data_IF_847360027857
#
_entry.id   IF_847360027857
#
_cell.length_a   1.000
_cell.length_b   1.000
_cell.length_c   1.000
_cell.angle_alpha   90.00
_cell.angle_beta   90.00
_cell.angle_gamma   90.00
#
_symmetry.space_group_name_H-M   'P 1'
#
loop_
_entity.id
_entity.type
_entity.pdbx_description
1 polymer ?
#
# COMPACT_ATOMS: atom_id res chain seq x y z
N UNK A 1 14.95 13.07 5.19
CA UNK A 1 15.83 13.41 5.76
C UNK A 1 17.26 13.48 5.07
N UNK A 2 18.24 13.58 6.06
CA UNK A 2 19.47 14.19 5.71
C UNK A 2 20.62 12.97 5.59
N UNK A 3 21.59 12.64 4.90
CA UNK A 3 22.11 11.71 4.95
C UNK A 3 23.20 11.33 6.32
N UNK A 4 23.44 12.12 7.15
CA UNK A 4 24.01 12.39 8.14
C UNK A 4 23.07 12.72 9.38
N UNK A 5 21.54 12.16 9.47
CA UNK A 5 20.97 12.36 10.45
C UNK A 5 20.69 10.86 10.59
N UNK A 6 20.45 10.57 12.37
CA UNK A 6 19.87 9.15 13.07
C UNK A 6 18.59 9.10 12.62
N UNK A 7 18.60 7.47 12.61
CA UNK A 7 16.50 7.59 12.63
C UNK A 7 15.73 7.77 13.69
N UNK A 8 15.02 8.19 13.14
CA UNK A 8 14.10 8.84 14.73
C UNK A 8 13.64 7.78 15.43
N UNK A 9 13.44 7.95 16.72
CA UNK A 9 13.17 6.50 17.35
C UNK A 9 12.24 7.40 18.60
N UNK A 10 11.81 8.57 18.33
CA UNK A 10 10.84 8.97 19.05
C UNK A 10 9.99 10.40 18.54
N UNK A 11 8.90 11.03 19.13
CA UNK A 11 8.12 12.01 18.96
C UNK A 11 7.81 12.76 20.37
N UNK A 12 7.35 14.16 19.80
CA UNK A 12 7.62 15.22 20.44
C UNK A 12 5.99 15.07 20.91
N UNK A 13 4.76 15.48 21.69
CA UNK A 13 3.44 15.72 21.79
C UNK A 13 3.16 16.39 23.06
N UNK A 14 2.61 17.46 22.22
CA UNK A 14 2.24 18.48 23.91
C UNK A 14 3.15 18.63 24.88
N UNK A 15 4.28 18.74 24.66
CA UNK A 15 5.84 18.80 25.01
C UNK A 15 5.93 17.63 25.84
N UNK A 16 5.69 16.24 25.91
CA UNK A 16 6.18 14.83 26.21
C UNK A 16 6.80 14.63 24.98
N UNK A 17 7.94 13.92 25.18
CA UNK A 17 8.64 12.94 24.44
C UNK A 17 7.91 11.40 25.03
N UNK A 18 7.56 10.70 23.68
CA UNK A 18 7.01 8.85 23.52
C UNK A 18 8.14 8.61 22.37
N UNK A 19 9.00 7.45 23.24
CA UNK A 19 10.25 6.63 22.80
C UNK A 19 9.21 5.70 21.55
N UNK A 20 10.04 5.28 20.55
CA UNK A 20 9.05 4.16 19.60
C UNK A 20 9.94 3.09 19.36
N UNK A 21 9.37 2.10 19.50
CA UNK A 21 10.06 1.20 18.77
C UNK A 21 9.27 0.55 17.09
N UNK A 22 10.20 1.19 16.71
CA UNK A 22 9.99 1.62 14.79
C UNK A 22 10.81 0.22 13.90
N UNK A 23 10.65 -1.06 14.89
CA UNK A 23 10.92 -2.26 13.91
C UNK A 23 9.82 -2.34 13.09
N UNK A 24 10.24 -2.79 11.70
CA UNK A 24 9.09 -3.23 10.76
C UNK A 24 8.09 -3.54 10.66
N UNK A 25 8.39 -5.08 11.58
CA UNK A 25 7.00 -5.80 12.07
C UNK A 25 6.13 -4.99 12.76
N UNK A 26 6.61 -4.30 13.93
CA UNK A 26 5.45 -3.30 14.60
C UNK A 26 4.90 -2.39 13.84
N UNK A 27 5.58 -1.53 12.90
CA UNK A 27 5.01 -0.98 12.25
C UNK A 27 3.87 -1.37 11.50
N UNK A 28 4.07 -2.60 10.74
CA UNK A 28 3.29 -3.68 10.13
C UNK A 28 1.68 -4.15 10.36
N UNK A 29 2.35 -4.04 12.09
CA UNK A 29 1.12 -4.80 12.84
C UNK A 29 0.60 -2.90 13.32
N UNK A 30 0.92 -2.21 13.44
CA UNK A 30 0.04 -1.08 13.39
C UNK A 30 -0.87 -0.85 12.33
N UNK A 31 -0.41 -1.02 11.04
CA UNK A 31 -1.08 -0.71 10.03
C UNK A 31 -1.44 -1.33 9.86
N UNK A 32 -2.03 -2.89 9.85
CA UNK A 32 -2.52 -3.91 9.64
C UNK A 32 -3.95 -3.67 10.82
N UNK A 33 -3.83 -2.94 11.89
CA UNK A 33 -5.02 -2.94 13.00
C UNK A 33 -5.53 -1.17 12.16
N UNK A 34 -4.80 -0.18 12.28
CA UNK A 34 -5.17 0.74 11.32
C UNK A 34 -6.42 1.08 9.98
N UNK A 35 -6.21 -0.59 9.26
CA UNK A 35 -7.06 -1.15 8.07
C UNK A 35 -7.82 -1.83 8.92
N UNK A 36 -8.53 -2.10 9.97
CA UNK A 36 -9.66 -2.30 10.21
C UNK A 36 -10.77 -1.02 11.06
N UNK A 37 -12.16 -1.55 10.33
CA UNK A 37 -13.20 -0.87 10.30
C UNK A 37 -14.17 -1.06 11.79
N UNK A 38 -14.24 -2.46 12.04
CA UNK A 38 -14.32 -2.92 13.24
C UNK A 38 -14.30 -1.95 14.51
N UNK A 39 -13.22 -1.13 14.61
CA UNK A 39 -12.79 -0.23 15.83
C UNK A 39 -13.14 0.93 15.70
N UNK A 40 -13.60 1.60 17.19
CA UNK A 40 -13.56 3.43 17.32
C UNK A 40 -12.52 3.95 16.88
N UNK A 41 -12.50 5.16 16.28
CA UNK A 41 -11.22 5.12 16.16
C UNK A 41 -9.84 6.01 17.42
N UNK A 42 -10.56 5.95 18.27
CA UNK A 42 -9.67 5.93 19.86
C UNK A 42 -9.10 4.39 19.67
N UNK A 43 -10.10 3.90 20.15
CA UNK A 43 -9.61 2.44 20.42
C UNK A 43 -8.70 1.92 19.02
N UNK A 44 -8.88 1.90 17.87
CA UNK A 44 -7.82 1.82 16.74
C UNK A 44 -6.89 2.28 17.13
N UNK A 45 -6.64 3.45 17.49
CA UNK A 45 -5.12 4.46 17.87
C UNK A 45 -4.60 3.51 19.05
N UNK A 46 -4.97 3.64 19.93
CA UNK A 46 -4.95 2.96 21.33
C UNK A 46 -4.17 1.43 20.82
N UNK A 47 -5.03 0.35 20.26
CA UNK A 47 -4.50 -0.52 19.73
C UNK A 47 -3.48 -0.83 18.73
N UNK A 48 -3.18 0.10 17.64
CA UNK A 48 -2.03 0.30 16.87
C UNK A 48 -0.83 0.98 17.54
N UNK A 49 -0.98 2.00 18.13
CA UNK A 49 0.26 2.23 18.94
C UNK A 49 0.78 1.22 20.13
N UNK A 50 0.07 0.67 20.74
CA UNK A 50 0.36 -0.31 21.67
C UNK A 50 1.67 -1.46 21.34
N UNK A 51 2.11 -1.89 19.49
CA UNK A 51 3.04 -1.89 18.90
C UNK A 51 4.07 -1.27 18.71
N UNK A 52 3.57 0.17 18.90
CA UNK A 52 5.48 0.39 18.41
C UNK A 52 5.22 2.06 19.57
N UNK A 53 4.23 2.42 21.20
CA UNK A 53 4.81 3.08 21.91
C UNK A 53 3.93 2.89 23.66
N UNK A 54 4.65 2.88 24.15
CA UNK A 54 4.00 2.79 25.50
C UNK A 54 3.15 3.54 26.29
N UNK A 55 1.81 3.60 26.63
CA UNK A 55 1.07 4.41 27.08
C UNK A 55 0.91 5.94 27.13
N UNK A 56 0.35 5.96 25.44
CA UNK A 56 0.40 7.65 24.82
C UNK A 56 -0.89 8.35 25.82
N UNK A 57 -0.48 9.76 26.82
CA UNK A 57 -1.87 10.22 26.91
C UNK A 57 -2.81 10.43 26.20
N UNK A 58 -2.61 10.84 24.79
CA UNK A 58 -3.56 11.23 23.41
C UNK A 58 -3.27 10.59 22.32
N UNK A 59 -3.68 9.32 22.39
CA UNK A 59 -3.49 8.15 21.55
C UNK A 59 -3.92 8.72 19.80
N UNK A 60 -4.97 9.49 19.58
CA UNK A 60 -4.67 10.21 18.21
C UNK A 60 -3.50 11.04 17.85
N UNK A 61 -3.39 12.30 18.99
CA UNK A 61 -1.95 12.83 18.26
C UNK A 61 -1.23 12.55 18.08
N UNK A 62 -0.41 11.34 19.11
CA UNK A 62 0.32 10.92 18.74
C UNK A 62 0.52 9.44 17.77
N UNK A 63 -0.41 8.94 17.10
CA UNK A 63 -0.72 8.14 16.31
C UNK A 63 -0.44 9.21 14.84
N UNK A 64 -0.60 10.49 14.33
CA UNK A 64 -0.80 11.69 13.67
C UNK A 64 0.56 12.12 13.23
N UNK A 65 1.17 12.32 14.47
CA UNK A 65 2.88 12.99 14.34
C UNK A 65 3.71 11.25 14.38
N UNK A 66 3.43 10.24 14.77
CA UNK A 66 4.23 8.60 14.08
C UNK A 66 3.85 8.97 12.54
N UNK A 67 2.54 9.13 11.97
CA UNK A 67 1.88 9.25 10.61
C UNK A 67 2.62 10.21 10.15
N UNK A 68 2.75 11.37 10.64
CA UNK A 68 4.24 12.11 9.78
C UNK A 68 5.34 12.16 9.55
N UNK A 69 5.91 11.31 10.24
CA UNK A 69 6.99 10.39 10.74
C UNK A 69 7.66 9.66 9.83
N UNK A 70 6.17 8.58 9.22
CA UNK A 70 6.58 7.44 8.45
C UNK A 70 6.40 7.62 7.74
N UNK A 71 5.05 8.30 7.14
CA UNK A 71 4.47 8.06 5.90
C UNK A 71 4.68 9.54 5.45
N UNK A 72 5.66 9.73 4.48
CA UNK A 72 5.59 10.92 3.21
C UNK A 72 4.02 10.88 3.02
N UNK A 73 3.71 12.18 2.47
CA UNK A 73 2.53 12.51 2.16
C UNK A 73 2.28 11.79 0.66
N UNK A 74 1.21 10.74 0.30
CA UNK A 74 1.29 10.08 -0.75
C UNK A 74 1.32 10.78 -2.03
N UNK A 75 2.53 10.60 -3.24
CA UNK A 75 2.44 11.24 -3.93
C UNK A 75 1.16 10.37 -4.96
N UNK A 76 1.00 11.69 -5.29
CA UNK A 76 0.01 11.16 -6.32
C UNK A 76 0.30 10.14 -7.35
N UNK A 77 0.13 8.62 -7.17
CA UNK A 77 0.36 7.06 -7.83
C UNK A 77 -0.79 7.19 -8.56
N UNK A 78 -0.68 6.83 -9.59
CA UNK A 78 -2.21 5.86 -10.35
C UNK A 78 -3.06 4.70 -9.63
N UNK A 79 -3.30 4.95 -8.27
CA UNK A 79 -4.22 4.01 -7.63
C UNK A 79 -4.13 2.59 -7.93
N UNK A 80 -3.30 2.06 -8.55
CA UNK A 80 -3.14 0.60 -8.73
C UNK A 80 -2.03 0.09 -7.31
N UNK A 81 -2.86 -1.17 -6.37
CA UNK A 81 -1.64 -1.67 -5.38
C UNK A 81 -0.70 -2.66 -6.35
N UNK A 82 0.35 -2.40 -6.10
CA UNK A 82 1.26 -2.94 -6.82
C UNK A 82 2.09 -3.97 -6.15
N UNK A 83 1.86 -3.90 -4.97
CA UNK A 83 3.08 -4.58 -3.52
C UNK A 83 1.48 -4.66 -2.46
N UNK A 84 1.75 -5.87 -1.99
CA UNK A 84 0.97 -6.12 -0.68
C UNK A 84 1.87 -6.77 0.24
N UNK A 85 1.92 -6.41 1.92
CA UNK A 85 3.20 -7.15 2.83
C UNK A 85 3.01 -8.33 2.95
N UNK A 86 1.54 -8.63 2.83
CA UNK A 86 0.96 -10.05 3.41
C UNK A 86 1.50 -11.28 2.40
N UNK A 87 0.63 -10.94 0.73
CA UNK A 87 0.49 -11.85 -0.16
C UNK A 87 2.66 -12.10 -0.80
N UNK A 88 3.03 -10.42 -0.52
CA UNK A 88 4.13 -10.84 -1.36
C UNK A 88 5.73 -11.37 -0.34
N UNK A 89 4.62 -11.22 1.14
CA UNK A 89 5.87 -11.82 2.20
C UNK A 89 7.10 -12.56 1.69
N UNK A 90 6.61 -13.75 1.29
CA UNK A 90 7.75 -14.42 0.60
C UNK A 90 8.45 -13.73 -0.23
N UNK A 91 8.28 -13.51 -1.29
CA UNK A 91 9.78 -12.71 -2.43
C UNK A 91 10.26 -11.57 -1.76
N UNK A 92 9.36 -10.94 -0.62
CA UNK A 92 10.12 -9.62 -0.13
C UNK A 92 11.03 -10.61 0.95
N UNK A 93 11.17 -11.44 1.34
CA UNK A 93 11.79 -11.70 2.53
C UNK A 93 12.88 -12.61 1.85
N UNK A 94 12.97 -13.53 0.49
CA UNK A 94 14.05 -13.89 -0.41
C UNK A 94 14.75 -12.70 -1.16
N UNK A 95 14.02 -11.37 -1.22
CA UNK A 95 14.44 -10.60 -2.48
C UNK A 95 15.57 -9.59 -1.09
N UNK A 96 15.16 -9.24 -0.34
CA UNK A 96 16.21 -8.68 1.49
C UNK A 96 17.50 -9.81 1.17
N UNK A 97 17.18 -11.28 1.24
CA UNK A 97 18.21 -11.96 1.37
C UNK A 97 19.63 -12.29 0.13
N UNK A 98 18.49 -11.77 -0.76
CA UNK A 98 19.52 -11.99 -1.89
C UNK A 98 20.47 -10.83 -1.82
N UNK A 99 19.33 -9.89 -2.21
CA UNK A 99 20.07 -8.29 -2.41
C UNK A 99 21.17 -8.11 -1.52
N UNK A 100 20.71 -8.03 -0.19
CA UNK A 100 21.43 -7.63 0.89
C UNK A 100 22.17 -8.90 2.11
N UNK A 101 21.34 -10.23 1.72
CA UNK A 101 21.97 -10.44 2.92
C UNK A 101 21.39 -10.73 4.27
N UNK A 102 19.80 -9.69 4.21
CA UNK A 102 19.32 -9.86 5.65
C UNK A 102 18.23 -10.68 5.62
N UNK A 103 17.95 -11.44 7.21
CA UNK A 103 17.49 -12.08 7.28
C UNK A 103 15.94 -11.57 8.35
N UNK A 104 14.94 -10.96 7.42
CA UNK A 104 14.22 -10.35 7.85
C UNK A 104 12.75 -11.55 9.01
N UNK A 105 13.48 -12.60 9.01
CA UNK A 105 12.52 -13.32 9.85
C UNK A 105 13.93 -13.09 11.32
N UNK A 106 15.06 -12.77 11.29
CA UNK A 106 15.79 -12.55 12.48
C UNK A 106 16.38 -11.06 12.63
N UNK A 107 16.86 -10.98 11.74
CA UNK A 107 17.19 -9.00 11.56
C UNK A 107 16.23 -7.86 11.91
N UNK A 108 16.84 -7.39 12.92
CA UNK A 108 15.81 -5.71 13.23
C UNK A 108 16.15 -4.93 12.34
N UNK A 109 15.24 -4.22 11.82
CA UNK A 109 15.38 -3.04 10.75
C UNK A 109 14.25 -1.95 10.95
N UNK A 110 14.94 -0.83 11.18
CA UNK A 110 13.98 0.03 11.28
C UNK A 110 12.84 0.49 10.38
N UNK A 111 11.89 0.62 10.11
CA UNK A 111 10.30 0.46 9.14
C UNK A 111 11.17 1.60 8.03
N UNK A 112 11.89 3.01 8.32
CA UNK A 112 12.56 3.58 7.08
C UNK A 112 13.80 2.99 6.17
N UNK A 113 14.55 2.23 7.06
CA UNK A 113 15.51 1.46 6.61
C UNK A 113 15.01 0.43 5.77
N UNK A 114 14.03 -0.29 6.19
CA UNK A 114 12.75 -1.27 5.34
C UNK A 114 12.57 -1.27 4.19
N UNK A 115 11.60 0.16 4.07
CA UNK A 115 11.12 0.83 3.18
C UNK A 115 12.03 1.42 2.16
N UNK A 116 13.22 1.66 2.43
CA UNK A 116 14.55 2.53 2.06
C UNK A 116 15.22 0.85 0.84
N UNK A 117 15.53 0.12 1.74
CA UNK A 117 16.22 -1.05 1.17
C UNK A 117 14.79 -1.85 -0.05
N UNK A 118 13.55 -1.73 0.38
CA UNK A 118 12.93 -2.42 -0.20
C UNK A 118 12.80 -1.91 -1.70
N UNK A 119 12.60 -0.48 -1.50
CA UNK A 119 12.68 0.21 -2.81
C UNK A 119 13.84 0.35 -3.72
N UNK A 120 14.83 -0.27 -3.15
CA UNK A 120 15.94 -0.21 -3.89
C UNK A 120 16.77 -1.66 -3.88
N UNK A 121 15.64 -2.52 -4.10
CA UNK A 121 15.75 -4.01 -4.39
C UNK A 121 16.01 -4.04 -5.87
N UNK A 122 17.40 -4.63 -6.49
CA UNK A 122 17.55 -4.66 -7.88
C UNK A 122 16.80 -5.31 -9.07
N UNK A 123 16.77 -4.87 -9.91
CA UNK A 123 16.08 -5.70 -11.13
C UNK A 123 16.82 -6.65 -11.37
N UNK A 124 15.81 -7.92 -11.47
CA UNK A 124 16.04 -9.26 -12.17
C UNK A 124 15.82 -10.12 -10.84
N UNK A 125 15.51 -9.58 -9.71
CA UNK A 125 15.07 -10.21 -8.49
C UNK A 125 13.53 -10.29 -8.72
N UNK A 126 12.90 -11.62 -8.45
CA UNK A 126 11.85 -11.84 -8.47
C UNK A 126 10.39 -11.19 -8.04
N UNK A 127 10.86 -10.71 -6.77
CA UNK A 127 9.90 -9.41 -6.95
C UNK A 127 9.83 -8.57 -7.32
N UNK A 128 11.15 -7.72 -8.20
CA UNK A 128 11.13 -6.74 -9.10
C UNK A 128 10.33 -7.08 -10.09
N UNK A 129 10.62 -8.37 -10.61
CA UNK A 129 10.24 -8.49 -11.79
C UNK A 129 8.42 -8.72 -11.73
N UNK A 130 7.89 -9.49 -10.66
CA UNK A 130 6.41 -9.29 -10.19
C UNK A 130 5.86 -8.01 -9.85
N UNK A 131 6.16 -6.98 -9.46
CA UNK A 131 6.01 -5.53 -9.31
C UNK A 131 5.54 -4.66 -10.45
N UNK A 132 7.46 -4.96 -11.46
CA UNK A 132 7.18 -4.54 -12.87
C UNK A 132 5.57 -5.07 -13.49
N UNK A 133 6.03 -6.11 -13.56
CA UNK A 133 4.52 -6.52 -14.42
C UNK A 133 2.71 -6.01 -13.93
N UNK A 134 3.08 -6.02 -12.60
CA UNK A 134 1.84 -5.76 -12.02
C UNK A 134 1.98 -4.23 -12.52
N UNK A 135 2.73 -3.52 -11.90
CA UNK A 135 2.65 -1.84 -12.73
C UNK A 135 2.85 -1.71 -14.14
N UNK A 136 3.10 -2.37 -14.86
CA UNK A 136 2.91 -2.35 -16.28
C UNK A 136 1.85 -1.69 -17.19
N UNK A 137 1.59 -0.79 -17.63
CA UNK A 137 0.27 -0.41 -18.30
C UNK A 137 -0.31 -0.89 -19.56
N UNK A 138 -1.18 -1.53 -19.73
CA UNK A 138 -1.49 -2.75 -21.05
C UNK A 138 -1.63 -1.35 -22.62
N UNK A 139 -0.62 -1.97 -23.33
CA UNK A 139 -0.72 -1.13 -24.46
C UNK A 139 -2.23 -0.55 -25.19
N UNK A 140 -1.85 0.24 -25.76
CA UNK A 140 -3.09 0.49 -27.08
C UNK A 140 -3.36 -0.83 -28.07
N UNK A 141 -4.28 -0.97 -27.89
CA UNK A 141 -4.38 -2.69 -28.90
C UNK A 141 -3.75 -1.99 -30.93
N UNK A 142 -3.15 -2.52 -31.37
CA UNK A 142 -2.11 -2.44 -32.97
C UNK A 142 -2.64 -3.63 -33.24
N UNK A 143 -2.10 -3.70 -34.45
CA UNK A 143 -2.16 -4.72 -35.49
C UNK A 143 -1.02 -5.88 -35.17
N UNK A 144 0.26 -5.07 -34.88
CA UNK A 144 1.71 -5.47 -34.46
C UNK A 144 1.90 -6.15 -32.97
N UNK A 145 0.92 -5.34 -32.29
CA UNK A 145 1.36 -6.21 -30.85
C UNK A 145 0.42 -6.88 -29.71
N UNK A 146 -0.38 -7.83 -30.46
CA UNK A 146 -0.56 -8.32 -30.23
C UNK A 146 -0.99 -9.42 -29.09
N UNK A 147 0.49 -10.30 -29.53
CA UNK A 147 1.18 -11.26 -28.74
C UNK A 147 1.82 -10.50 -27.72
N UNK A 148 2.21 -9.68 -27.75
CA UNK A 148 2.67 -8.96 -26.68
C UNK A 148 1.51 -8.55 -25.40
N UNK A 149 0.47 -8.01 -25.98
CA UNK A 149 -0.89 -8.06 -25.48
C UNK A 149 -1.39 -9.03 -24.36
N UNK A 150 -1.09 -10.40 -24.80
CA UNK A 150 -1.95 -11.40 -24.93
C UNK A 150 -1.09 -12.06 -23.51
N UNK A 151 0.53 -11.71 -23.77
CA UNK A 151 1.55 -12.67 -22.85
C UNK A 151 1.27 -11.37 -21.54
N UNK A 152 1.35 -10.02 -21.83
CA UNK A 152 1.20 -9.47 -20.77
C UNK A 152 -0.11 -10.41 -19.78
N UNK A 153 -1.34 -10.04 -20.72
CA UNK A 153 -2.69 -10.04 -19.35
C UNK A 153 -2.41 -11.30 -19.12
N UNK A 154 -1.90 -12.66 -19.30
CA UNK A 154 -1.46 -13.70 -18.59
C UNK A 154 -0.56 -13.67 -18.08
N UNK A 155 0.17 -12.89 -18.04
CA UNK A 155 1.50 -12.65 -16.70
C UNK A 155 0.92 -11.48 -15.63
N UNK A 156 -0.27 -10.49 -15.90
CA UNK A 156 -0.96 -10.20 -15.32
C UNK A 156 -1.63 -11.07 -13.81
N UNK A 157 -2.46 -11.69 -15.10
CA UNK A 157 -3.47 -12.90 -14.55
C UNK A 157 -2.61 -13.86 -13.35
N UNK A 158 -1.33 -13.97 -13.58
CA UNK A 158 -0.56 -14.89 -12.82
C UNK A 158 -0.05 -13.88 -11.81
N UNK A 159 0.43 -13.20 -11.62
CA UNK A 159 1.07 -12.07 -10.66
C UNK A 159 -0.28 -11.37 -10.03
N UNK A 160 -1.18 -11.47 -10.26
CA UNK A 160 -2.68 -11.18 -9.51
C UNK A 160 -2.33 -10.93 -8.41
N UNK A 161 -2.50 -9.46 -7.49
CA UNK A 161 -2.97 -9.83 -5.77
C UNK A 161 -4.42 -10.09 -5.61
N UNK A 162 -4.21 -11.16 -4.76
CA UNK A 162 -5.84 -11.07 -4.30
C UNK A 162 -7.01 -9.99 -3.83
N UNK A 163 -7.90 -9.52 -4.34
CA UNK A 163 -8.61 -8.77 -3.40
C UNK A 163 -8.96 -9.02 -2.09
N UNK A 164 -9.03 -8.16 -0.90
CA UNK A 164 -9.94 -8.58 0.04
C UNK A 164 -11.35 -7.91 -0.26
N UNK A 165 -12.15 -9.02 0.59
CA UNK A 165 -13.65 -8.74 0.52
C UNK A 165 -14.33 -7.18 0.58
N UNK A 166 -13.59 -6.41 1.00
CA UNK A 166 -13.76 -5.10 0.88
C UNK A 166 -13.64 -4.40 -0.48
N UNK A 167 -12.17 -4.94 -0.79
CA UNK A 167 -11.78 -4.04 -2.09
C UNK A 167 -12.86 -4.98 -2.84
N UNK A 168 -12.97 -5.78 -2.99
CA UNK A 168 -14.24 -6.43 -4.24
C UNK A 168 -15.82 -6.17 -3.79
N UNK A 169 -15.87 -5.44 -2.81
CA UNK A 169 -17.33 -4.76 -2.33
C UNK A 169 -17.17 -3.60 -2.81
N UNK A 170 -16.17 -2.37 -2.50
CA UNK A 170 -15.99 -0.88 -3.81
C UNK A 170 -15.91 -1.50 -4.65
N UNK A 171 -15.40 -2.04 -5.53
CA UNK A 171 -15.15 -2.32 -6.83
C UNK A 171 -16.47 -2.85 -7.61
N UNK A 172 -17.36 -3.87 -6.57
CA UNK A 172 -18.79 -3.94 -6.98
C UNK A 172 -19.32 -2.50 -7.07
N UNK A 173 -19.48 -1.96 -6.14
CA UNK A 173 -19.91 -0.52 -5.76
C UNK A 173 -20.21 0.14 -6.95
N UNK A 174 -18.61 0.44 -6.97
CA UNK A 174 -18.15 1.48 -8.18
C UNK A 174 -18.74 1.08 -9.78
N UNK A 175 -18.32 -0.50 -9.79
CA UNK A 175 -18.81 -0.77 -11.03
C UNK A 175 -20.40 -0.99 -11.51
N UNK A 176 -21.18 -0.50 -10.34
CA UNK A 176 -22.72 -0.66 -10.35
C UNK A 176 -23.10 0.69 -10.42
N UNK A 177 -22.53 1.84 -9.82
CA UNK A 177 -22.24 3.07 -10.02
C UNK A 177 -21.92 3.59 -11.61
N UNK A 178 -20.80 3.17 -12.04
CA UNK A 178 -20.50 3.59 -13.68
C UNK A 178 -21.67 3.36 -14.79
N UNK A 179 -22.47 1.29 -14.13
CA UNK A 179 -23.51 1.08 -15.12
C UNK A 179 -24.59 2.24 -15.12
N UNK A 180 -25.30 2.58 -13.89
CA UNK A 180 -26.13 3.26 -13.48
C UNK A 180 -26.17 4.70 -14.00
N UNK A 181 -24.96 5.16 -14.17
CA UNK A 181 -24.23 6.30 -14.62
C UNK A 181 -24.65 6.34 -16.25
N UNK A 182 -23.72 5.42 -16.68
CA UNK A 182 -24.23 5.00 -18.06
C UNK A 182 -25.30 4.74 -18.52
N UNK A 183 -26.56 4.38 -18.11
CA UNK A 183 -27.80 4.01 -18.05
C UNK A 183 -28.85 5.42 -18.24
N UNK A 184 -28.28 6.00 -16.84
CA UNK A 184 -28.92 7.39 -16.91
C UNK A 184 -28.59 8.30 -18.51
N UNK A 185 -27.39 8.62 -18.99
CA UNK A 185 -26.86 8.88 -20.24
C UNK A 185 -27.08 8.74 -20.98
N UNK A 186 -27.52 7.12 -21.22
CA UNK A 186 -28.35 6.69 -22.42
C UNK A 186 -29.65 7.33 -22.56
N UNK A 187 -30.70 7.48 -21.00
CA UNK A 187 -31.49 7.43 -21.08
C UNK A 187 -32.33 9.33 -21.24
N UNK A 188 -31.30 9.67 -21.28
CA UNK A 188 -31.32 11.56 -21.41
C UNK A 188 -30.72 11.78 -22.81
N UNK A 189 -30.13 10.78 -23.59
CA UNK A 189 -29.70 11.04 -25.01
C UNK A 189 -30.84 10.63 -25.54
N UNK A 190 -32.25 9.67 -24.84
CA UNK A 190 -33.20 9.81 -26.08
C UNK A 190 -33.83 10.62 -25.79
N UNK A 191 -34.48 11.36 -24.43
CA UNK A 191 -35.25 12.45 -24.69
C UNK A 191 -35.08 13.56 -25.27
N UNK A 192 -33.38 13.72 -25.57
CA UNK A 192 -33.34 14.97 -26.59
C UNK A 192 -33.51 14.56 -27.90
N UNK A 193 -33.80 13.35 -28.67
CA UNK A 193 -33.63 13.15 -29.71
C UNK A 193 -35.20 12.83 -30.02
N UNK A 194 -36.47 12.65 -29.29
CA UNK A 194 -37.57 12.88 -29.45
C UNK A 194 -38.31 14.14 -29.19
N UNK A 195 -37.61 15.08 -28.39
CA UNK A 195 -38.02 16.55 -28.25
C UNK A 195 -37.60 17.60 -29.12
N UNK A 196 -36.77 17.30 -30.49
CA UNK A 196 -36.20 17.81 -31.74
C UNK A 196 -36.60 17.78 -32.84
#
# INVERSE_FOLDING_TARGET
MKLQERLPDSVVVDGKRYKLDLDFRNVLKMIDVLDRDDLMPEAKAYKALSFVCKRPKNALKVLESIKALLFKAPRKTSGQKVTDFIQDAGLIRAAFRQAYGIDLYRDKLHWIEFTELLNAIPEGSRYSEVVGIRARPMPAATKWNQHEREWLAKAKANCRLEMSEKEQEKRYEQDVGNIAAFLLGMAQAKDVNENG
#
